data_IF_440293091684
#
_entry.id   IF_440293091684
#
_cell.length_a   1.000
_cell.length_b   1.000
_cell.length_c   1.000
_cell.angle_alpha   90.00
_cell.angle_beta   90.00
_cell.angle_gamma   90.00
#
_symmetry.space_group_name_H-M   'P 1'
#
loop_
_entity.id
_entity.type
_entity.pdbx_description
1 polymer ?
#
# COMPACT_ATOMS: atom_id res chain seq x y z
N UNK A 1 7.86 -8.74 -3.39
CA UNK A 1 8.97 -8.05 -3.14
C UNK A 1 10.04 -7.67 -4.37
N UNK A 2 10.07 -6.68 -4.49
CA UNK A 2 11.00 -6.36 -5.87
C UNK A 2 12.74 -7.23 -5.63
N UNK A 3 13.49 -7.93 -6.17
CA UNK A 3 14.78 -8.07 -6.40
C UNK A 3 15.35 -7.13 -5.37
N UNK A 4 15.56 -6.24 -5.55
CA UNK A 4 15.96 -5.24 -5.01
C UNK A 4 16.15 -4.83 -3.44
N UNK A 5 15.04 -5.29 -3.09
CA UNK A 5 14.11 -5.25 -1.72
C UNK A 5 14.82 -6.66 -1.20
N UNK A 6 14.64 -7.58 -1.70
CA UNK A 6 15.48 -8.32 -0.77
C UNK A 6 17.09 -8.89 -1.29
N UNK A 7 17.67 -8.03 -1.80
CA UNK A 7 19.07 -7.92 -2.29
C UNK A 7 19.69 -7.01 -0.93
N UNK A 8 18.83 -5.96 -0.52
CA UNK A 8 18.96 -4.93 0.65
C UNK A 8 19.07 -5.56 1.62
N UNK A 9 17.82 -6.64 2.22
CA UNK A 9 17.96 -7.65 3.20
C UNK A 9 18.88 -8.45 3.43
N UNK A 10 19.31 -9.00 2.31
CA UNK A 10 20.46 -10.07 2.41
C UNK A 10 21.76 -9.50 2.73
N UNK A 11 22.19 -8.12 2.41
CA UNK A 11 23.04 -7.23 2.64
C UNK A 11 22.89 -6.59 3.90
N UNK A 12 21.95 -6.84 4.53
CA UNK A 12 21.48 -5.88 5.48
C UNK A 12 22.28 -4.24 5.68
N UNK A 13 21.17 -3.91 4.71
CA UNK A 13 21.70 -2.19 3.97
C UNK A 13 20.39 -1.95 3.91
N UNK A 14 19.61 -1.28 4.89
CA UNK A 14 18.47 -0.43 4.44
C UNK A 14 18.83 0.71 3.83
N UNK A 15 17.91 1.32 2.80
CA UNK A 15 17.79 2.24 2.19
C UNK A 15 16.51 3.41 1.67
N UNK A 16 16.66 4.38 2.09
CA UNK A 16 15.06 5.39 1.81
C UNK A 16 14.84 5.08 0.65
N UNK A 17 15.97 5.24 -0.58
CA UNK A 17 15.96 5.67 -1.97
C UNK A 17 15.40 4.13 -2.52
N UNK A 18 15.50 2.99 -2.37
CA UNK A 18 15.04 2.01 -2.62
C UNK A 18 13.85 1.79 -1.79
N UNK A 19 13.49 2.14 -0.82
CA UNK A 19 11.63 2.06 -0.54
C UNK A 19 11.16 3.01 -1.21
N UNK A 20 11.02 4.09 -1.13
CA UNK A 20 10.44 5.06 -2.00
C UNK A 20 10.45 5.14 -3.56
N UNK A 21 11.74 4.56 -3.92
CA UNK A 21 11.52 4.40 -5.15
C UNK A 21 10.59 2.90 -5.67
N UNK A 22 10.79 2.24 -4.71
CA UNK A 22 9.83 0.53 -4.83
C UNK A 22 8.23 0.82 -4.74
N UNK A 23 8.04 1.92 -3.53
CA UNK A 23 6.53 2.89 -3.46
C UNK A 23 5.89 3.41 -4.44
N UNK A 24 6.52 4.16 -5.55
CA UNK A 24 6.63 5.49 -6.80
C UNK A 24 6.07 4.08 -7.69
N UNK A 25 7.07 2.80 -7.67
CA UNK A 25 7.08 2.75 -9.19
C UNK A 25 5.91 1.16 -9.05
N UNK A 26 5.67 0.92 -8.00
CA UNK A 26 4.31 0.01 -7.54
C UNK A 26 2.83 0.97 -8.33
N UNK A 27 3.13 2.28 -7.43
CA UNK A 27 1.61 2.93 -8.02
C UNK A 27 1.92 3.45 -9.41
N UNK A 28 2.97 3.45 -10.44
CA UNK A 28 2.96 3.48 -11.73
C UNK A 28 2.40 2.62 -12.08
N UNK A 29 3.08 1.24 -11.75
CA UNK A 29 2.49 -0.21 -12.12
C UNK A 29 1.20 -0.09 -11.98
N UNK A 30 0.11 0.19 -10.88
CA UNK A 30 -1.27 0.13 -10.95
C UNK A 30 -1.69 0.34 -11.77
N UNK A 31 -1.66 2.06 -11.76
CA UNK A 31 -2.12 3.26 -12.61
C UNK A 31 -2.34 2.73 -14.21
N UNK A 32 -0.74 2.19 -14.38
CA UNK A 32 -0.61 1.59 -15.84
C UNK A 32 -1.50 0.48 -16.16
N UNK A 33 -1.76 -0.66 -15.12
CA UNK A 33 -2.55 -1.85 -15.57
C UNK A 33 -4.02 -1.23 -15.70
N UNK A 34 -4.14 -0.34 -14.58
CA UNK A 34 -5.69 -0.23 -14.93
C UNK A 34 -6.45 1.12 -16.06
N UNK A 35 -4.78 1.59 -16.92
CA UNK A 35 -4.91 1.93 -17.94
C UNK A 35 -5.34 1.22 -19.34
N UNK A 36 -4.78 0.23 -18.89
CA UNK A 36 -4.08 -0.99 -20.06
C UNK A 36 -5.73 -1.97 -20.22
N UNK A 37 -6.30 -2.02 -18.91
CA UNK A 37 -7.67 -2.73 -18.36
C UNK A 37 -8.84 -1.94 -18.96
N UNK A 38 -9.06 -0.61 -19.21
CA UNK A 38 -9.33 0.31 -19.68
C UNK A 38 -9.77 0.22 -21.36
N UNK A 39 -8.31 0.86 -21.59
CA UNK A 39 -8.43 0.31 -23.15
C UNK A 39 -8.84 -0.46 -23.74
N UNK A 40 -8.65 -1.93 -23.29
CA UNK A 40 -8.80 -2.99 -23.72
C UNK A 40 -10.44 -3.38 -23.62
N UNK A 41 -10.74 -2.90 -22.11
CA UNK A 41 -12.58 -3.02 -22.01
C UNK A 41 -13.27 -2.35 -23.26
N UNK A 42 -12.70 -1.24 -23.28
CA UNK A 42 -13.13 -0.09 -23.81
C UNK A 42 -14.13 0.80 -22.62
N UNK A 43 -13.90 0.89 -21.46
CA UNK A 43 -14.84 1.33 -20.17
C UNK A 43 -13.90 2.39 -20.14
N UNK A 44 -15.35 3.24 -19.30
CA UNK A 44 -14.96 4.78 -19.34
C UNK A 44 -13.57 5.07 -17.99
N UNK A 45 -13.03 6.36 -18.80
CA UNK A 45 -11.73 6.58 -18.17
C UNK A 45 -11.92 6.41 -16.54
N UNK A 46 -12.88 7.31 -16.24
CA UNK A 46 -13.27 7.52 -14.81
C UNK A 46 -13.60 6.17 -14.17
N UNK A 47 -13.93 5.00 -14.67
CA UNK A 47 -14.01 3.55 -13.91
C UNK A 47 -12.63 3.17 -13.53
N UNK A 48 -11.78 3.30 -14.27
CA UNK A 48 -10.27 2.82 -14.38
C UNK A 48 -9.53 3.51 -13.54
N UNK A 49 -10.02 5.34 -13.07
CA UNK A 49 -9.61 5.84 -12.29
C UNK A 49 -10.01 5.90 -10.95
N UNK A 50 -11.22 5.42 -10.99
CA UNK A 50 -12.02 4.89 -9.17
C UNK A 50 -11.43 3.72 -9.03
N UNK A 51 -11.32 2.50 -9.77
CA UNK A 51 -10.71 1.23 -9.58
C UNK A 51 -8.95 1.56 -9.22
N UNK A 52 -8.49 2.12 -9.97
CA UNK A 52 -7.51 2.90 -9.45
C UNK A 52 -6.85 3.37 -7.67
N UNK A 53 -7.97 3.85 -7.85
CA UNK A 53 -7.99 5.18 -6.43
C UNK A 53 -8.22 4.24 -5.20
N UNK A 54 -9.44 3.26 -5.28
CA UNK A 54 -9.60 1.98 -4.73
C UNK A 54 -8.37 0.76 -4.41
N UNK A 55 -7.76 0.55 -5.28
CA UNK A 55 -6.58 -0.38 -5.25
C UNK A 55 -5.37 0.51 -4.08
N UNK A 56 -5.10 1.44 -4.41
CA UNK A 56 -4.58 2.15 -3.35
C UNK A 56 -4.66 2.62 -2.35
N UNK A 57 -5.57 2.86 -1.65
CA UNK A 57 -6.72 2.92 -0.37
C UNK A 57 -6.33 1.58 -0.07
N UNK A 58 -6.70 0.26 -0.57
CA UNK A 58 -6.71 -1.06 0.10
C UNK A 58 -5.18 -1.22 0.19
N UNK A 59 -4.01 -1.22 -0.07
CA UNK A 59 -2.85 -1.06 -0.30
C UNK A 59 -2.80 -0.51 0.86
N UNK A 60 -2.53 0.59 0.65
CA UNK A 60 -2.61 2.08 1.52
C UNK A 60 -3.08 1.05 3.29
N UNK A 61 -4.09 0.78 3.16
CA UNK A 61 -4.85 0.25 4.41
C UNK A 61 -4.08 -0.52 5.23
N UNK A 62 -3.75 -1.65 4.31
CA UNK A 62 -2.60 -2.87 4.42
C UNK A 62 -1.63 -2.48 5.40
N UNK A 63 -0.69 -1.46 4.51
CA UNK A 63 0.89 -1.22 5.09
C UNK A 63 0.21 -0.17 6.47
N UNK A 64 -0.75 0.41 6.85
CA UNK A 64 -0.53 1.26 7.76
C UNK A 64 -0.53 0.01 8.80
N UNK A 65 -1.86 -0.33 8.59
CA UNK A 65 -1.55 -1.85 10.39
C UNK A 65 -0.07 -2.77 10.23
N UNK A 66 0.26 -2.91 9.17
CA UNK A 66 1.30 -3.83 9.44
C UNK A 66 2.61 -3.14 9.75
N UNK A 67 2.82 -1.35 9.23
CA UNK A 67 3.90 -0.67 9.65
C UNK A 67 3.73 -0.61 10.87
N UNK A 68 2.47 -0.10 11.90
CA UNK A 68 2.30 -0.21 13.18
C UNK A 68 2.61 -1.62 13.70
N UNK A 69 2.13 -2.70 13.59
CA UNK A 69 2.71 -4.27 14.17
C UNK A 69 4.16 -4.22 13.78
N UNK A 70 5.14 -3.61 12.56
CA UNK A 70 6.25 -4.16 12.85
C UNK A 70 6.80 -2.98 13.79
N UNK A 71 6.43 -1.73 13.68
CA UNK A 71 7.02 -0.99 14.42
C UNK A 71 7.12 -1.82 16.14
N UNK A 72 5.97 -1.99 16.74
CA UNK A 72 5.79 -2.49 18.21
C UNK A 72 5.82 -4.18 18.29
N UNK A 73 6.08 -4.35 17.45
CA UNK A 73 7.20 -6.09 17.69
C UNK A 73 8.32 -6.14 17.41
N UNK A 74 8.90 -5.71 16.77
CA UNK A 74 10.09 -5.75 16.17
C UNK A 74 11.32 -4.56 16.64
N UNK A 75 10.67 -3.50 16.92
CA UNK A 75 11.68 -2.18 17.40
C UNK A 75 11.72 -1.33 16.32
N UNK A 76 10.71 -1.53 14.94
CA UNK A 76 10.51 -1.32 14.00
C UNK A 76 11.63 -1.36 13.32
N UNK A 77 11.87 -1.25 11.35
CA UNK A 77 12.64 -1.06 10.67
C UNK A 77 12.77 -0.07 10.69
N UNK A 78 14.24 1.00 10.37
CA UNK A 78 14.82 1.76 10.43
C UNK A 78 14.62 2.87 9.50
N UNK A 79 13.77 2.53 8.75
CA UNK A 79 13.26 2.97 7.65
C UNK A 79 11.94 3.07 7.28
N UNK A 80 11.37 2.21 7.96
CA UNK A 80 9.49 2.45 8.03
C UNK A 80 8.70 3.36 9.50
N UNK A 81 8.37 4.24 9.09
CA UNK A 81 7.66 4.65 10.25
C UNK A 81 5.98 5.08 9.93
N UNK A 82 5.57 5.26 11.29
CA UNK A 82 3.92 5.21 11.00
C UNK A 82 3.26 6.48 10.20
N UNK A 83 4.54 7.73 10.78
CA UNK A 83 4.09 8.88 10.32
C UNK A 83 5.54 9.59 9.60
N UNK A 84 5.65 10.29 8.35
CA UNK A 84 6.80 10.82 7.67
C UNK A 84 6.55 12.05 7.54
N UNK A 85 6.36 12.89 8.35
CA UNK A 85 6.20 14.15 8.18
C UNK A 85 7.49 15.26 7.74
N UNK A 86 8.92 14.35 7.68
CA UNK A 86 9.60 15.22 7.76
C UNK A 86 10.96 14.97 7.00
N UNK A 87 11.60 14.57 5.77
CA UNK A 87 12.72 14.21 4.61
C UNK A 87 13.67 13.54 5.99
N UNK A 88 13.91 12.23 5.75
CA UNK A 88 14.86 11.50 6.59
C UNK A 88 16.31 11.51 6.19
N UNK A 89 16.95 11.60 7.26
CA UNK A 89 18.92 11.82 6.64
C UNK A 89 18.77 10.32 5.94
N UNK A 90 19.71 10.59 4.83
CA UNK A 90 20.47 9.78 3.73
C UNK A 90 21.56 8.87 5.06
N UNK A 91 21.02 7.49 4.64
CA UNK A 91 21.61 6.42 4.68
C UNK A 91 23.32 6.51 4.44
N UNK A 92 24.13 5.46 5.01
CA UNK A 92 25.50 5.18 4.46
C UNK A 92 25.64 4.28 3.14
N UNK A 93 25.63 5.43 1.87
CA UNK A 93 25.95 4.89 0.30
C UNK A 93 24.67 5.69 -0.20
N UNK A 94 23.84 6.58 0.74
CA UNK A 94 23.08 7.39 0.29
C UNK A 94 23.30 8.68 0.00
N UNK A 95 22.68 9.69 -1.46
CA UNK A 95 22.48 10.90 -1.36
C UNK A 95 21.36 11.32 -0.51
N UNK A 96 21.23 12.59 0.10
CA UNK A 96 21.07 13.57 0.39
C UNK A 96 19.56 14.12 -0.24
N UNK A 97 19.82 14.52 -1.20
CA UNK A 97 19.40 15.13 -2.74
C UNK A 97 18.45 13.85 -3.29
N UNK A 98 18.75 12.84 -3.17
CA UNK A 98 18.25 11.65 -3.69
C UNK A 98 17.26 11.27 -3.09
N UNK A 99 17.19 11.50 -1.08
CA UNK A 99 16.18 11.16 -0.29
C UNK A 99 15.26 12.09 -0.71
N UNK A 100 16.00 13.38 -0.51
CA UNK A 100 14.73 14.19 -0.79
C UNK A 100 14.00 14.47 -2.31
N UNK A 101 14.46 13.90 -2.86
CA UNK A 101 13.74 14.26 -4.65
C UNK A 101 12.81 13.05 -4.38
N UNK A 102 12.92 11.90 -4.25
CA UNK A 102 12.03 10.91 -4.10
C UNK A 102 10.96 10.84 -2.37
N UNK A 103 11.53 11.34 -1.28
CA UNK A 103 10.67 11.54 -0.43
C UNK A 103 9.56 12.20 -0.89
N UNK A 104 9.69 13.71 -1.88
CA UNK A 104 8.66 14.73 -2.03
C UNK A 104 8.07 13.66 -3.03
N UNK A 105 8.16 13.41 -4.20
CA UNK A 105 7.80 12.36 -5.02
C UNK A 105 6.43 11.29 -4.24
N UNK A 106 7.23 10.78 -2.96
CA UNK A 106 6.22 9.69 -2.55
C UNK A 106 5.34 10.57 -1.75
N UNK A 107 5.18 11.42 -0.99
CA UNK A 107 4.37 12.51 -0.83
C UNK A 107 3.57 12.75 -1.18
N UNK A 108 3.82 13.30 -2.36
CA UNK A 108 2.97 13.69 -3.34
C UNK A 108 2.22 12.54 -3.81
N UNK A 109 2.39 11.23 -4.01
CA UNK A 109 1.77 10.31 -4.53
C UNK A 109 1.13 9.83 -3.40
N UNK A 110 1.19 9.41 -2.65
CA UNK A 110 1.34 8.67 -1.68
C UNK A 110 0.58 9.06 -0.24
N UNK A 111 0.16 10.73 0.26
CA UNK A 111 -0.02 11.57 1.34
C UNK A 111 -0.81 11.65 1.50
N UNK A 112 -1.52 11.77 -0.04
CA UNK A 112 -3.26 11.83 0.07
C UNK A 112 -4.21 10.40 0.78
N UNK A 113 -3.25 9.62 0.33
CA UNK A 113 -4.00 7.87 0.66
C UNK A 113 -3.59 7.63 2.15
N UNK A 114 -2.40 7.73 2.41
CA UNK A 114 -2.15 8.19 3.93
C UNK A 114 -2.95 8.69 5.00
N UNK A 115 -3.32 9.86 4.64
CA UNK A 115 -4.20 11.04 5.21
C UNK A 115 -5.54 10.33 5.61
N UNK A 116 -6.12 9.72 4.30
CA UNK A 116 -7.06 9.46 4.04
C UNK A 116 -7.16 8.30 5.21
N UNK A 117 -6.60 7.11 5.01
CA UNK A 117 -6.41 6.00 6.07
C UNK A 117 -6.09 6.88 7.47
N UNK A 118 -5.55 7.27 7.54
CA UNK A 118 -5.36 7.91 8.90
C UNK A 118 -6.39 8.58 9.58
N UNK A 119 -7.41 9.44 8.67
CA UNK A 119 -8.62 9.75 9.10
C UNK A 119 -9.64 8.75 9.50
N UNK A 120 -9.75 7.51 9.18
CA UNK A 120 -10.75 6.55 9.08
C UNK A 120 -10.45 6.04 10.21
N UNK A 121 -8.92 5.45 10.64
CA UNK A 121 -8.63 4.82 12.04
C UNK A 121 -7.35 5.53 12.69
N UNK A 122 -7.85 6.46 13.04
CA UNK A 122 -7.10 7.46 14.06
C UNK A 122 -6.32 6.64 15.17
N UNK A 123 -7.10 5.75 15.71
CA UNK A 123 -6.81 4.77 16.93
C UNK A 123 -6.04 3.82 16.61
N UNK A 124 -5.81 3.32 15.22
CA UNK A 124 -5.32 2.24 15.12
C UNK A 124 -3.76 2.59 16.14
N UNK A 125 -3.03 3.31 16.00
CA UNK A 125 -1.61 3.18 16.70
C UNK A 125 -1.53 2.83 18.25
N UNK A 126 -2.95 3.08 19.01
CA UNK A 126 -2.85 3.20 20.27
C UNK A 126 -2.86 1.33 20.47
N UNK A 127 -3.17 0.69 19.56
CA UNK A 127 -3.51 -1.18 19.71
C UNK A 127 -2.39 -1.31 19.91
N UNK A 128 -1.70 -2.32 21.37
CA UNK A 128 -0.70 -3.11 21.27
C UNK A 128 0.05 -4.19 20.20
N UNK A 129 -0.94 -5.00 19.54
CA UNK A 129 -0.90 -5.97 19.10
C UNK A 129 -2.06 -6.14 18.10
N UNK A 130 -1.49 -6.30 16.76
CA UNK A 130 -2.71 -7.12 15.97
C UNK A 130 -2.72 -8.61 16.01
N UNK A 131 -3.99 -9.47 16.47
CA UNK A 131 -3.98 -10.92 15.99
C UNK A 131 -3.60 -11.39 14.49
N UNK A 132 -3.14 -12.50 14.89
CA UNK A 132 -2.29 -12.62 13.31
C UNK A 132 -3.68 -12.87 12.40
N UNK A 133 -4.68 -13.87 12.65
CA UNK A 133 -6.09 -13.75 11.68
C UNK A 133 -6.42 -12.36 11.37
N UNK A 134 -6.43 -11.62 11.67
CA UNK A 134 -6.80 -10.21 11.37
C UNK A 134 -5.62 -9.36 10.08
N UNK A 135 -4.90 -9.85 10.56
CA UNK A 135 -3.10 -9.66 9.79
C UNK A 135 -3.47 -10.25 8.61
N UNK A 136 -3.79 -11.54 8.94
CA UNK A 136 -4.27 -12.35 7.59
C UNK A 136 -5.66 -12.23 6.67
N UNK A 137 -6.67 -11.66 7.79
CA UNK A 137 -7.67 -10.81 6.82
C UNK A 137 -7.34 -9.84 5.84
N UNK A 138 -6.65 -8.93 6.63
CA UNK A 138 -5.56 -7.90 5.83
C UNK A 138 -5.37 -7.99 4.70
N UNK A 139 -4.24 -8.80 4.01
CA UNK A 139 -3.18 -9.76 3.37
C UNK A 139 -3.87 -9.79 2.63
N UNK A 140 -5.26 -9.31 2.13
CA UNK A 140 -6.18 -9.77 1.23
C UNK A 140 -6.37 -8.48 -0.02
N UNK A 141 -5.71 -7.25 0.64
CA UNK A 141 -5.06 -5.97 0.57
C UNK A 141 -4.33 -5.73 -0.06
N UNK A 142 -3.06 -6.90 0.25
CA UNK A 142 -1.62 -6.65 -0.36
C UNK A 142 -1.66 -6.86 -2.06
N UNK A 143 -0.73 -6.01 -2.68
CA UNK A 143 -0.42 -5.98 -3.88
C UNK A 143 -0.43 -7.37 -4.51
N UNK A 144 0.07 -8.34 -3.47
CA UNK A 144 0.56 -9.09 -4.73
C UNK A 144 -1.12 -10.41 -4.74
N UNK A 145 -2.09 -10.21 -3.84
CA UNK A 145 -2.93 -11.05 -3.99
C UNK A 145 -4.25 -10.01 -4.85
N UNK A 146 -4.10 -9.11 -4.67
CA UNK A 146 -4.60 -8.06 -5.77
C UNK A 146 -4.28 -8.23 -7.43
N UNK A 147 -3.13 -8.14 -7.65
CA UNK A 147 -2.75 -8.84 -8.43
C UNK A 147 -2.79 -10.25 -8.94
N UNK A 148 -3.07 -10.75 -8.11
CA UNK A 148 -3.59 -12.91 -8.46
C UNK A 148 -5.29 -12.84 -8.99
N UNK A 149 -5.60 -11.45 -8.30
CA UNK A 149 -7.43 -11.34 -8.56
C UNK A 149 -7.27 -11.28 -10.12
N UNK A 150 -6.44 -10.34 -10.79
CA UNK A 150 -6.35 -9.68 -11.62
C UNK A 150 -5.83 -11.12 -12.65
N UNK A 151 -5.18 -11.47 -12.64
CA UNK A 151 -4.26 -12.54 -13.43
C UNK A 151 -5.28 -13.86 -13.12
N UNK A 152 -6.47 -14.04 -12.27
CA UNK A 152 -7.01 -14.94 -12.57
C UNK A 152 -8.79 -13.99 -13.40
N UNK A 153 -8.59 -13.21 -13.29
CA UNK A 153 -9.99 -12.55 -13.98
C UNK A 153 -10.00 -12.42 -15.31
N UNK A 154 -8.58 -12.31 -15.99
CA UNK A 154 -8.33 -11.94 -17.20
C UNK A 154 -8.50 -13.46 -18.20
N UNK A 155 -7.78 -14.47 -18.02
CA UNK A 155 -8.08 -15.52 -18.99
C UNK A 155 -9.56 -16.32 -18.64
N UNK A 156 -10.17 -15.82 -17.08
CA UNK A 156 -11.54 -16.13 -17.71
C UNK A 156 -12.72 -15.39 -18.05
N UNK A 157 -12.15 -14.71 -19.27
CA UNK A 157 -12.47 -13.32 -19.67
C UNK A 157 -13.63 -12.11 -19.16
N UNK A 158 -13.29 -12.00 -18.10
CA UNK A 158 -13.86 -10.81 -17.14
C UNK A 158 -13.24 -9.68 -17.05
N UNK A 159 -12.78 -9.18 -18.23
CA UNK A 159 -11.83 -8.33 -18.17
C UNK A 159 -12.59 -6.62 -18.06
N UNK A 160 -14.39 -6.60 -18.56
CA UNK A 160 -14.59 -5.80 -17.85
C UNK A 160 -15.58 -5.66 -16.42
N UNK A 161 -15.24 -6.72 -16.22
CA UNK A 161 -16.09 -6.56 -14.31
C UNK A 161 -14.62 -6.15 -13.42
N UNK A 162 -13.44 -6.32 -13.88
CA UNK A 162 -12.49 -6.00 -12.57
C UNK A 162 -12.22 -4.67 -11.83
N UNK A 163 -12.92 -3.57 -13.12
CA UNK A 163 -12.93 -1.82 -12.48
C UNK A 163 -13.67 -2.51 -11.86
N UNK A 164 -15.37 -2.69 -11.96
CA UNK A 164 -16.59 -2.74 -11.05
C UNK A 164 -15.95 -3.48 -10.00
N UNK A 165 -15.06 -4.68 -10.19
CA UNK A 165 -15.17 -5.57 -8.83
C UNK A 165 -14.21 -4.67 -7.83
N UNK A 166 -12.74 -3.92 -8.48
CA UNK A 166 -12.01 -3.16 -7.24
C UNK A 166 -12.36 -2.09 -6.64
N UNK A 167 -13.59 -1.50 -7.29
CA UNK A 167 -14.41 -0.52 -6.89
C UNK A 167 -15.43 -0.99 -5.55
N UNK A 168 -15.95 -1.92 -6.09
CA UNK A 168 -16.72 -2.55 -4.71
C UNK A 168 -16.34 -3.15 -4.02
N UNK A 169 -15.06 -3.74 -4.14
CA UNK A 169 -13.86 -4.06 -2.93
C UNK A 169 -13.30 -3.36 -2.47
N UNK A 170 -13.25 -2.21 -2.49
CA UNK A 170 -12.95 -0.94 -1.65
C UNK A 170 -13.80 -0.53 -0.56
N UNK A 171 -15.18 -0.93 -0.38
CA UNK A 171 -16.15 -0.66 0.35
C UNK A 171 -15.76 -1.71 1.39
N UNK A 172 -15.12 -3.04 1.10
CA UNK A 172 -14.82 -3.92 2.50
C UNK A 172 -13.76 -2.99 3.41
N UNK A 173 -13.43 -2.03 3.15
CA UNK A 173 -12.32 -0.94 4.08
C UNK A 173 -12.74 -0.47 5.06
N UNK A 174 -13.96 0.01 4.89
CA UNK A 174 -15.19 -0.08 6.18
C UNK A 174 -15.33 -1.28 6.82
N UNK A 175 -15.56 -2.21 6.65
CA UNK A 175 -15.94 -3.67 6.93
C UNK A 175 -14.70 -3.99 8.10
N UNK A 176 -13.42 -3.64 7.71
CA UNK A 176 -12.21 -4.39 8.04
C UNK A 176 -11.81 -3.33 9.61
N UNK A 177 -12.08 -2.02 9.08
CA UNK A 177 -11.72 -0.74 10.05
C UNK A 177 -12.78 -0.96 11.21
N UNK A 178 -14.50 -1.23 10.71
CA UNK A 178 -15.14 -1.71 12.10
C UNK A 178 -14.92 -2.94 12.77
N UNK A 179 -14.03 -3.84 12.50
CA UNK A 179 -13.88 -5.16 12.79
C UNK A 179 -12.81 -4.75 13.85
N UNK A 180 -11.62 -4.19 13.46
CA UNK A 180 -10.61 -3.87 14.18
C UNK A 180 -11.08 -2.84 15.43
N UNK A 181 -12.12 -1.97 15.25
CA UNK A 181 -12.66 -1.11 16.25
C UNK A 181 -13.46 -1.75 17.05
N UNK A 182 -14.22 -2.95 16.86
CA UNK A 182 -14.78 -3.71 17.92
C UNK A 182 -14.25 -5.09 18.43
N UNK A 183 -12.97 -5.74 17.63
CA UNK A 183 -12.80 -6.66 17.95
C UNK A 183 -11.35 -6.00 18.89
N UNK A 184 -10.65 -5.50 18.33
CA UNK A 184 -9.30 -4.95 18.38
C UNK A 184 -9.35 -3.93 19.09
N UNK A 185 -9.50 -3.79 20.49
CA UNK A 185 -9.23 -2.74 21.61
C UNK A 185 -8.51 -2.30 21.87
N UNK A 186 -7.56 -1.53 22.57
CA UNK A 186 -6.73 -1.49 23.54
C UNK A 186 -5.71 -2.48 24.81
#
# INVERSE_FOLDING_TARGET
ALPICELARLKNKPSYVGRYLDSVFDIVLNFMIFMAICWVSKTTFWYAFAAFFGIQLQGTLYNYYYVILRHKSIGGDSTSKIFEYKTPKALPGETQKSVTLLFRIYTIVYGLFDKIIHALDQEAYKVKTFPNWFMSLLSIYGLGFQLLIIAVMLPLHLIEYIAPFFIAYTLMIFILIAIRKRFISE
#
